data_IF_660535468751
#
_entry.id   IF_660535468751
#
_cell.length_a   1.000
_cell.length_b   1.000
_cell.length_c   1.000
_cell.angle_alpha   90.00
_cell.angle_beta   90.00
_cell.angle_gamma   90.00
#
_symmetry.space_group_name_H-M   'P 1'
#
loop_
_entity.id
_entity.type
_entity.pdbx_description
1 polymer ?
#
# COMPACT_ATOMS: atom_id res chain seq x y z
N UNK A 1 -40.50 -2.16 51.59
CA UNK A 1 -39.57 -3.19 51.09
C UNK A 1 -39.29 -2.86 49.73
N UNK A 2 -37.70 -1.90 49.57
CA UNK A 2 -37.11 -1.70 48.68
C UNK A 2 -36.62 -2.88 48.55
N UNK A 3 -36.73 -2.70 46.48
CA UNK A 3 -35.67 -3.95 46.24
C UNK A 3 -34.88 -2.89 45.12
N UNK A 4 -33.60 -2.14 45.60
CA UNK A 4 -32.91 -1.69 44.40
C UNK A 4 -32.75 -2.55 43.30
N UNK A 5 -32.88 -2.45 41.99
CA UNK A 5 -32.68 -2.90 40.85
C UNK A 5 -30.79 -2.56 40.93
N UNK A 6 -30.11 -3.42 41.36
CA UNK A 6 -28.79 -3.45 40.91
C UNK A 6 -28.44 -2.89 39.39
N UNK A 7 -28.29 -1.58 39.64
CA UNK A 7 -27.85 -1.13 38.14
C UNK A 7 -26.68 -2.04 37.58
N UNK A 8 -26.56 -3.28 36.47
CA UNK A 8 -25.71 -3.67 36.16
C UNK A 8 -24.61 -2.82 35.55
N UNK A 9 -23.65 -2.55 35.40
CA UNK A 9 -22.51 -1.52 34.84
C UNK A 9 -22.05 -2.58 33.63
N UNK A 10 -22.34 -1.75 32.64
CA UNK A 10 -22.96 -2.04 31.24
C UNK A 10 -21.24 -3.01 30.98
N UNK A 11 -21.76 -4.27 30.56
CA UNK A 11 -20.30 -5.42 30.63
C UNK A 11 -19.50 -4.60 29.61
N UNK A 12 -17.92 -4.17 30.71
CA UNK A 12 -16.81 -3.62 29.98
C UNK A 12 -16.26 -4.42 28.82
N UNK A 13 -15.88 -3.70 27.77
CA UNK A 13 -15.32 -5.05 26.22
C UNK A 13 -13.87 -5.31 27.20
N UNK A 14 -13.75 -6.48 27.12
CA UNK A 14 -12.10 -6.48 27.09
C UNK A 14 -11.42 -6.38 25.75
N UNK A 15 -10.16 -5.39 25.57
CA UNK A 15 -9.66 -4.68 24.76
C UNK A 15 -8.29 -5.46 24.93
N UNK A 16 -7.59 -6.37 23.96
CA UNK A 16 -6.16 -6.38 23.32
C UNK A 16 -5.26 -5.21 22.76
N UNK A 17 -4.60 -4.53 23.35
CA UNK A 17 -3.94 -3.70 22.10
C UNK A 17 -2.45 -4.19 21.32
N UNK A 18 -2.93 -4.67 20.23
CA UNK A 18 -1.91 -4.88 19.70
C UNK A 18 -0.64 -4.03 19.28
N UNK A 19 0.83 -3.51 20.00
CA UNK A 19 1.43 -2.76 19.41
C UNK A 19 2.37 -3.28 18.45
N UNK A 20 2.43 -3.38 17.47
CA UNK A 20 3.75 -3.43 15.89
C UNK A 20 4.99 -3.16 16.45
N UNK A 21 5.94 -3.90 16.55
CA UNK A 21 7.34 -3.13 16.53
C UNK A 21 8.24 -3.94 15.71
N UNK A 22 8.98 -2.97 15.37
CA UNK A 22 9.83 -3.31 13.66
C UNK A 22 11.36 -2.29 14.48
N UNK A 23 12.55 -2.94 15.09
CA UNK A 23 13.37 -1.35 15.83
C UNK A 23 13.03 -0.38 15.77
N UNK A 24 12.36 -0.24 17.58
CA UNK A 24 11.45 0.66 17.44
C UNK A 24 11.90 1.36 18.78
N UNK A 25 12.88 0.62 19.82
CA UNK A 25 13.07 1.18 20.79
C UNK A 25 12.89 2.33 21.65
N UNK A 26 12.81 3.26 20.91
CA UNK A 26 12.75 4.72 21.34
C UNK A 26 11.40 5.63 20.77
N UNK A 27 10.90 4.60 20.34
CA UNK A 27 9.23 4.67 20.13
C UNK A 27 8.58 3.88 21.23
N UNK A 28 8.48 3.16 21.64
CA UNK A 28 8.03 1.87 22.34
C UNK A 28 8.40 2.56 24.04
N UNK A 29 9.63 3.24 24.21
CA UNK A 29 9.69 4.27 25.25
C UNK A 29 9.07 5.32 25.46
N UNK A 30 8.65 6.14 24.43
CA UNK A 30 7.52 7.07 24.38
C UNK A 30 6.36 6.38 24.92
N UNK A 31 5.38 5.55 23.66
CA UNK A 31 4.44 5.03 23.30
C UNK A 31 4.04 4.31 24.66
N UNK A 32 4.77 3.16 24.97
CA UNK A 32 4.00 2.59 26.41
C UNK A 32 3.37 3.02 27.61
N UNK A 33 4.45 3.79 28.20
CA UNK A 33 3.76 4.74 29.17
C UNK A 33 2.66 5.62 29.28
N UNK A 34 2.32 6.03 27.40
CA UNK A 34 1.14 6.82 27.06
C UNK A 34 -0.23 5.23 27.10
N UNK A 35 -0.21 4.16 26.78
CA UNK A 35 -0.86 3.12 26.58
C UNK A 35 -1.14 3.00 27.85
N UNK A 36 -0.45 2.72 29.03
CA UNK A 36 -0.49 2.43 30.11
C UNK A 36 -1.55 2.98 31.15
N UNK A 37 -1.21 4.94 30.69
CA UNK A 37 -2.51 5.46 31.23
C UNK A 37 -3.22 6.06 31.23
N UNK A 38 -4.35 4.79 30.48
CA UNK A 38 -5.47 4.95 29.53
C UNK A 38 -6.43 5.33 31.00
N UNK A 39 -7.60 5.97 30.47
CA UNK A 39 -8.99 6.05 31.09
C UNK A 39 -9.45 4.50 31.48
N UNK A 40 -9.64 3.86 30.30
CA UNK A 40 -10.29 2.90 30.05
C UNK A 40 -9.61 1.58 30.57
N UNK A 41 -10.15 0.78 31.35
CA UNK A 41 -9.32 -0.22 32.69
C UNK A 41 -9.56 -1.82 32.31
N UNK A 42 -10.65 -2.14 31.46
CA UNK A 42 -10.37 -3.65 30.90
C UNK A 42 -9.54 -3.92 29.74
N UNK A 43 -8.12 -3.88 29.92
CA UNK A 43 -7.68 -3.63 28.69
C UNK A 43 -6.00 -4.83 29.11
N UNK A 44 -5.34 -4.92 28.08
CA UNK A 44 -4.30 -5.55 27.75
C UNK A 44 -3.04 -5.13 27.29
N UNK A 45 -1.63 -4.79 26.96
CA UNK A 45 -0.78 -3.96 26.33
C UNK A 45 -0.14 -5.29 25.73
N UNK A 46 -0.13 -5.64 24.09
CA UNK A 46 0.89 -6.98 23.95
C UNK A 46 2.11 -6.23 22.67
N UNK A 47 2.61 -6.24 23.10
CA UNK A 47 3.75 -5.94 21.91
C UNK A 47 4.08 -7.22 21.07
N UNK A 48 4.08 -6.84 20.04
CA UNK A 48 4.55 -7.66 18.68
C UNK A 48 5.47 -7.64 18.21
N UNK A 49 6.87 -7.69 18.51
CA UNK A 49 8.02 -7.86 18.02
C UNK A 49 7.96 -8.20 16.70
N UNK A 50 8.71 -7.65 15.78
CA UNK A 50 9.17 -8.53 14.23
C UNK A 50 10.43 -8.90 14.27
N UNK A 51 11.21 -9.69 14.90
CA UNK A 51 12.38 -9.62 15.11
C UNK A 51 13.71 -8.41 14.99
N UNK A 52 13.27 -7.34 15.82
CA UNK A 52 14.09 -6.40 15.78
C UNK A 52 15.84 -6.43 16.29
N UNK A 53 16.88 -5.86 16.74
CA UNK A 53 18.15 -6.10 16.79
C UNK A 53 18.38 -4.78 18.06
N UNK A 54 17.62 -3.94 18.08
CA UNK A 54 17.90 -2.70 18.71
C UNK A 54 17.97 -2.42 19.65
N UNK A 55 17.38 -3.72 20.68
CA UNK A 55 17.14 -3.65 22.09
C UNK A 55 16.17 -3.47 22.50
N UNK A 56 14.99 -3.05 21.91
CA UNK A 56 14.04 -2.95 22.06
C UNK A 56 12.88 -4.02 23.11
N UNK A 57 13.29 -5.23 22.68
CA UNK A 57 12.72 -6.55 23.46
C UNK A 57 13.23 -6.57 24.81
N UNK A 58 14.73 -6.31 25.24
CA UNK A 58 15.24 -6.23 26.27
C UNK A 58 14.40 -4.59 27.19
N UNK A 59 14.17 -3.83 26.64
CA UNK A 59 13.69 -2.64 27.02
C UNK A 59 12.36 -2.58 27.52
N UNK A 60 11.36 -3.47 26.85
CA UNK A 60 9.69 -4.21 27.16
C UNK A 60 9.89 -4.56 28.67
N UNK A 61 10.90 -5.80 28.14
CA UNK A 61 10.95 -7.01 29.14
C UNK A 61 11.49 -6.29 30.76
N UNK A 62 12.70 -5.24 30.81
CA UNK A 62 12.95 -4.63 32.17
C UNK A 62 12.10 -3.39 32.31
N UNK A 63 11.47 -2.81 31.63
CA UNK A 63 10.86 -1.52 31.96
C UNK A 63 9.66 -1.44 32.10
N UNK A 64 8.74 -2.19 31.39
CA UNK A 64 7.67 -2.60 30.88
C UNK A 64 6.74 -4.16 31.24
N UNK A 65 7.29 -4.26 32.70
CA UNK A 65 6.85 -6.09 33.15
C UNK A 65 5.35 -6.24 33.21
N UNK A 66 4.29 -5.17 32.77
CA UNK A 66 3.00 -5.15 32.67
C UNK A 66 2.50 -5.69 31.19
N UNK A 67 3.50 -5.40 30.36
CA UNK A 67 3.15 -5.39 29.06
C UNK A 67 4.04 -7.06 28.24
N UNK A 68 2.47 -7.35 27.90
CA UNK A 68 3.65 -9.04 27.57
C UNK A 68 4.17 -8.33 25.96
N UNK A 69 5.07 -9.27 26.07
CA UNK A 69 5.88 -9.70 24.46
C UNK A 69 5.35 -10.90 23.90
N UNK A 70 5.37 -10.60 22.83
CA UNK A 70 5.62 -11.66 21.45
C UNK A 70 6.78 -11.44 20.63
N UNK A 71 7.81 -12.43 20.39
CA UNK A 71 9.11 -11.80 19.70
C UNK A 71 8.85 -13.13 18.38
N UNK A 72 9.05 -12.28 16.72
CA UNK A 72 8.86 -13.12 15.79
C UNK A 72 10.98 -13.24 15.74
N UNK A 73 11.26 -14.12 14.65
CA UNK A 73 12.44 -14.35 14.71
C UNK A 73 13.07 -13.58 13.66
N UNK A 74 12.20 -12.76 12.67
CA UNK A 74 12.48 -12.42 12.21
C UNK A 74 10.96 -11.05 11.28
N UNK A 75 11.70 -10.13 11.02
CA UNK A 75 10.38 -9.51 9.95
C UNK A 75 9.58 -9.76 8.98
N UNK A 76 8.18 -10.61 9.58
CA UNK A 76 7.55 -11.48 8.23
C UNK A 76 6.65 -10.59 7.86
N UNK A 77 6.86 -9.28 7.72
CA UNK A 77 5.62 -8.26 7.18
C UNK A 77 4.80 -8.10 8.28
N UNK A 78 3.85 -6.83 8.09
CA UNK A 78 2.83 -6.19 9.16
C UNK A 78 1.32 -7.36 9.37
N UNK A 79 0.92 -8.07 8.27
CA UNK A 79 -0.30 -8.49 8.45
C UNK A 79 0.09 -9.99 8.96
N UNK A 80 1.33 -10.72 8.84
CA UNK A 80 1.51 -11.73 9.13
C UNK A 80 2.11 -11.54 10.78
N UNK A 81 3.03 -10.89 11.12
CA UNK A 81 3.23 -10.96 12.21
C UNK A 81 1.70 -9.79 13.95
N UNK A 82 1.35 -9.29 12.75
CA UNK A 82 -0.19 -8.97 13.79
C UNK A 82 -0.84 -9.75 13.66
N UNK A 83 -0.95 -10.85 13.05
CA UNK A 83 -2.10 -11.92 13.28
C UNK A 83 -1.37 -13.20 14.06
N UNK A 84 -0.12 -12.95 13.86
CA UNK A 84 0.63 -13.96 14.95
C UNK A 84 0.20 -13.32 16.69
N UNK A 85 0.16 -12.02 16.79
CA UNK A 85 -0.29 -11.21 18.13
C UNK A 85 -2.09 -11.67 18.19
N UNK A 86 -2.94 -11.67 17.30
CA UNK A 86 -4.26 -11.53 17.46
C UNK A 86 -4.86 -13.44 17.69
N UNK A 87 -3.88 -14.08 17.33
CA UNK A 87 -4.39 -16.07 17.48
C UNK A 87 -3.93 -15.96 18.90
N UNK A 88 -2.74 -15.27 19.75
CA UNK A 88 -2.56 -15.27 21.48
C UNK A 88 -3.26 -14.67 22.28
N UNK A 89 -4.04 -14.07 21.98
CA UNK A 89 -4.76 -12.93 22.49
C UNK A 89 -6.51 -13.45 22.60
N UNK A 90 -7.23 -13.43 23.91
CA UNK A 90 -8.41 -13.64 24.12
C UNK A 90 -9.17 -12.45 24.54
N UNK A 91 -10.17 -11.59 23.39
CA UNK A 91 -10.33 -10.35 23.97
C UNK A 91 -11.63 -9.78 22.93
N UNK A 92 -12.76 -9.19 23.41
CA UNK A 92 -13.90 -8.86 22.68
C UNK A 92 -13.85 -8.06 21.40
N UNK A 93 -12.53 -6.94 21.76
CA UNK A 93 -11.91 -6.21 20.95
C UNK A 93 -10.02 -6.17 20.59
N UNK A 94 -9.88 -6.21 19.92
CA UNK A 94 -8.26 -6.11 19.03
C UNK A 94 -8.51 -5.08 18.49
N UNK A 95 -7.38 -4.18 19.29
CA UNK A 95 -6.59 -2.89 18.58
C UNK A 95 -4.91 -2.94 17.97
N UNK A 96 -5.59 -2.68 16.97
CA UNK A 96 -3.96 -3.18 15.50
C UNK A 96 -3.32 -1.64 16.44
N UNK A 97 -2.12 -0.98 16.26
CA UNK A 97 -1.42 0.05 16.86
C UNK A 97 -0.28 -0.05 15.87
N UNK A 98 0.71 0.96 15.68
CA UNK A 98 1.32 1.29 15.35
C UNK A 98 2.86 2.01 16.87
N UNK A 99 4.04 1.84 16.89
CA UNK A 99 4.54 1.85 17.84
C UNK A 99 5.14 3.35 17.63
N UNK A 100 4.60 4.41 16.62
CA UNK A 100 4.83 5.56 17.01
C UNK A 100 3.12 5.98 17.12
N UNK A 101 2.27 6.07 18.04
CA UNK A 101 1.15 6.16 17.71
C UNK A 101 1.12 6.80 19.44
N UNK A 102 1.25 8.00 19.72
CA UNK A 102 1.19 8.53 21.30
C UNK A 102 -0.20 8.83 21.16
N UNK A 103 -0.94 7.94 22.03
CA UNK A 103 -2.26 7.82 22.50
C UNK A 103 -2.73 9.25 23.70
N UNK A 104 -3.97 9.68 23.54
CA UNK A 104 -4.28 11.01 24.51
C UNK A 104 -4.88 9.94 25.75
N UNK A 105 -5.13 10.03 27.18
CA UNK A 105 -5.52 10.07 27.96
C UNK A 105 -6.94 8.93 27.88
N UNK A 106 -7.86 9.75 27.21
CA UNK A 106 -9.55 8.95 27.08
C UNK A 106 -9.49 8.50 25.71
N UNK A 107 -8.08 8.48 24.64
CA UNK A 107 -8.60 7.76 23.45
C UNK A 107 -8.82 6.53 23.43
N UNK A 108 -8.49 5.34 24.28
CA UNK A 108 -9.29 4.16 24.48
C UNK A 108 -10.34 3.99 24.64
N UNK A 109 -11.30 4.81 25.53
CA UNK A 109 -12.34 4.92 25.86
C UNK A 109 -13.24 5.31 24.81
N UNK A 110 -12.73 6.38 23.92
CA UNK A 110 -13.40 7.02 22.83
C UNK A 110 -13.22 6.20 21.84
N UNK A 111 -12.45 4.99 22.15
CA UNK A 111 -12.13 4.38 20.37
C UNK A 111 -13.15 2.87 20.41
N UNK A 112 -13.84 2.73 22.10
CA UNK A 112 -14.29 1.51 22.64
C UNK A 112 -15.74 2.06 22.07
N UNK A 113 -15.92 2.94 23.00
CA UNK A 113 -17.55 3.39 23.02
C UNK A 113 -18.08 3.09 21.71
N UNK A 114 -17.67 3.49 20.31
CA UNK A 114 -19.24 3.18 19.21
C UNK A 114 -19.35 1.62 19.36
N UNK A 115 -18.19 0.53 19.72
CA UNK A 115 -19.24 -0.72 19.61
C UNK A 115 -20.34 -1.22 20.63
N UNK A 116 -20.35 -0.51 21.77
CA UNK A 116 -21.33 0.20 22.67
C UNK A 116 -22.49 0.40 21.99
N UNK A 117 -22.56 1.45 21.60
CA UNK A 117 -23.65 2.20 20.69
C UNK A 117 -24.24 1.36 19.88
N UNK A 118 -23.53 0.39 19.12
CA UNK A 118 -24.64 -0.17 17.90
C UNK A 118 -23.08 -1.65 17.27
N UNK A 119 -24.22 -2.82 17.75
CA UNK A 119 -23.48 -4.06 17.25
C UNK A 119 -23.28 -4.29 15.81
N UNK A 120 -23.45 -3.28 14.87
CA UNK A 120 -23.25 -3.14 13.32
C UNK A 120 -22.04 -2.65 13.46
N UNK A 121 -21.30 -1.95 14.53
CA UNK A 121 -20.06 -1.47 14.26
C UNK A 121 -19.01 -2.92 14.69
N UNK A 122 -18.43 -3.07 13.68
CA UNK A 122 -17.33 -3.80 13.45
C UNK A 122 -15.98 -3.28 13.04
N UNK A 123 -15.42 -2.10 12.90
CA UNK A 123 -14.44 -1.84 13.13
C UNK A 123 -14.31 -0.16 13.39
N UNK A 124 -13.77 0.66 13.94
CA UNK A 124 -13.26 1.61 14.67
C UNK A 124 -12.23 1.90 13.97
N UNK A 125 -11.73 3.33 13.51
CA UNK A 125 -10.24 3.99 13.67
C UNK A 125 -10.39 5.15 14.36
N UNK A 126 -9.07 5.82 14.75
CA UNK A 126 -8.98 7.09 15.27
C UNK A 126 -8.97 8.31 15.02
N UNK A 127 -8.74 9.52 15.01
CA UNK A 127 -8.66 10.90 14.50
C UNK A 127 -6.45 10.79 14.56
N UNK A 128 -6.41 10.78 13.75
CA UNK A 128 -4.59 10.95 13.91
C UNK A 128 -4.47 12.30 13.37
N UNK A 129 -3.38 12.76 14.34
CA UNK A 129 -2.62 14.26 13.96
C UNK A 129 -1.51 13.44 13.92
N UNK A 130 -0.83 14.84 12.94
CA UNK A 130 1.05 15.26 12.58
C UNK A 130 1.40 15.87 14.16
N UNK A 131 2.42 15.54 14.22
CA UNK A 131 2.82 16.23 15.48
C UNK A 131 2.90 17.96 15.55
N UNK A 132 2.51 18.30 14.32
CA UNK A 132 2.55 19.98 14.05
C UNK A 132 0.93 20.22 14.25
N UNK A 133 -0.23 19.37 14.36
CA UNK A 133 -1.35 19.35 14.59
C UNK A 133 -2.57 19.60 13.95
N UNK A 134 -1.70 19.30 12.54
CA UNK A 134 -2.42 18.81 11.30
C UNK A 134 -3.34 17.57 11.27
N UNK A 135 -4.35 17.53 10.65
CA UNK A 135 -4.66 16.50 10.31
C UNK A 135 -4.44 15.26 9.66
N UNK A 136 -3.81 13.82 9.88
CA UNK A 136 -3.28 13.05 9.10
C UNK A 136 -4.14 11.89 8.82
N UNK A 137 -5.17 11.42 9.30
CA UNK A 137 -6.23 10.44 8.75
C UNK A 137 -8.04 10.92 9.95
N UNK A 138 -8.50 11.12 9.22
CA UNK A 138 -9.97 11.37 9.81
C UNK A 138 -11.29 10.68 9.54
N UNK A 139 -10.69 9.43 8.96
CA UNK A 139 -11.79 8.57 7.96
C UNK A 139 -10.83 8.73 6.55
N UNK A 140 -11.25 7.50 5.26
CA UNK A 140 -10.87 7.61 4.46
C UNK A 140 -11.87 6.93 3.13
N UNK A 141 -11.42 7.41 2.10
CA UNK A 141 -12.33 6.53 0.71
C UNK A 141 -11.45 5.80 0.26
N UNK A 142 -12.62 5.46 -0.97
CA UNK A 142 -11.76 4.61 -2.14
C UNK A 142 -12.58 5.23 -3.24
N UNK A 143 -11.59 5.49 -4.62
CA UNK A 143 -11.86 6.28 -5.69
C UNK A 143 -12.46 4.94 -6.57
N UNK A 144 -13.47 4.53 -6.65
CA UNK A 144 -14.11 3.67 -7.74
C UNK A 144 -13.84 4.64 -9.37
N UNK A 145 -13.28 3.73 -10.49
CA UNK A 145 -13.00 2.00 -10.29
C UNK A 145 -11.54 1.43 -10.14
N UNK A 146 -10.85 2.96 -9.90
CA UNK A 146 -9.11 2.72 -9.62
C UNK A 146 -8.47 2.03 -8.57
N UNK A 147 -9.75 1.64 -7.22
CA UNK A 147 -9.21 1.47 -5.95
C UNK A 147 -8.19 2.15 -5.35
N UNK A 148 -8.10 3.64 -5.60
CA UNK A 148 -7.22 4.35 -5.30
C UNK A 148 -7.51 5.18 -3.92
N UNK A 149 -6.78 5.08 -2.87
CA UNK A 149 -6.99 5.51 -1.35
C UNK A 149 -6.82 6.72 -1.23
N UNK A 150 -7.44 7.19 -0.28
CA UNK A 150 -7.27 8.69 0.01
C UNK A 150 -7.65 8.92 1.75
N UNK A 151 -6.84 9.39 2.21
CA UNK A 151 -6.91 9.86 3.87
C UNK A 151 -8.02 11.13 3.63
N UNK A 152 -8.84 11.46 4.60
CA UNK A 152 -9.72 12.56 4.53
C UNK A 152 -9.13 13.44 5.23
N UNK A 153 -9.41 14.86 5.11
CA UNK A 153 -8.84 16.17 5.91
C UNK A 153 -7.40 16.29 5.61
N UNK A 154 -6.42 15.43 4.97
CA UNK A 154 -5.00 14.91 5.16
C UNK A 154 -4.40 16.77 5.40
N UNK A 155 -3.74 17.48 5.99
CA UNK A 155 -2.62 17.95 6.03
C UNK A 155 -3.73 19.44 6.27
N UNK A 156 -4.83 19.15 6.75
CA UNK A 156 -6.09 20.46 7.17
C UNK A 156 -5.52 20.85 8.99
N UNK A 157 -6.02 22.15 8.90
CA UNK A 157 -6.02 22.53 10.27
C UNK A 157 -7.01 22.01 11.34
N UNK A 158 -6.01 20.71 12.24
CA UNK A 158 -7.42 20.23 12.83
C UNK A 158 -8.58 21.25 13.76
N UNK A 159 -8.12 22.36 13.99
CA UNK A 159 -8.98 23.79 14.73
C UNK A 159 -10.08 24.07 13.44
N UNK A 160 -9.63 24.16 12.05
CA UNK A 160 -10.33 24.34 10.98
C UNK A 160 -11.80 24.13 10.83
N UNK A 161 -11.47 23.04 10.55
CA UNK A 161 -12.71 21.46 10.34
C UNK A 161 -13.72 22.09 10.92
N UNK A 162 -14.92 22.28 10.52
CA UNK A 162 -16.47 22.30 10.80
C UNK A 162 -16.91 20.89 12.14
N UNK A 163 -17.89 21.29 12.85
CA UNK A 163 -18.29 20.23 14.04
C UNK A 163 -18.68 18.38 13.20
N UNK A 164 -17.42 17.89 13.66
CA UNK A 164 -18.19 16.66 12.82
C UNK A 164 -19.14 16.05 13.57
N UNK A 165 -20.22 14.69 13.55
CA UNK A 165 -20.46 13.57 14.32
C UNK A 165 -19.25 12.73 14.52
N UNK A 166 -19.69 12.71 16.31
CA UNK A 166 -18.99 11.62 17.16
C UNK A 166 -18.43 10.35 16.72
N UNK A 167 -18.90 9.67 15.38
CA UNK A 167 -18.91 8.76 15.06
C UNK A 167 -19.71 8.87 13.19
N UNK A 168 -18.85 8.55 12.21
CA UNK A 168 -19.24 9.14 10.76
C UNK A 168 -18.46 7.59 10.11
N UNK A 169 -19.39 7.20 9.02
CA UNK A 169 -19.18 5.60 8.25
C UNK A 169 -17.96 6.46 7.34
N UNK A 170 -17.12 5.24 6.70
CA UNK A 170 -15.83 5.60 6.24
C UNK A 170 -15.77 4.32 5.58
N UNK A 171 -15.08 4.05 4.20
CA UNK A 171 -14.87 3.29 3.40
C UNK A 171 -13.21 2.46 3.81
N UNK A 172 -13.31 2.64 4.70
CA UNK A 172 -11.77 2.01 5.55
C UNK A 172 -11.44 3.33 6.65
N UNK A 173 -10.61 2.45 7.63
CA UNK A 173 -9.56 3.38 8.19
C UNK A 173 -8.20 3.17 8.19
N UNK A 174 -7.47 4.02 8.86
CA UNK A 174 -5.70 3.38 8.71
C UNK A 174 -5.32 2.84 9.57
N UNK A 175 -4.85 1.52 9.41
CA UNK A 175 -3.76 0.54 10.06
C UNK A 175 -3.10 1.20 11.51
N UNK A 176 -2.74 2.18 11.62
CA UNK A 176 -2.09 2.81 12.91
C UNK A 176 -2.88 2.74 13.36
N UNK A 177 -4.10 2.99 13.92
CA UNK A 177 -4.77 2.87 15.30
C UNK A 177 -6.07 2.28 14.43
N UNK A 178 -6.44 0.65 14.64
CA UNK A 178 -7.26 0.05 14.10
C UNK A 178 -7.72 -0.87 14.51
N UNK A 179 -9.27 -0.27 15.78
CA UNK A 179 -10.13 -1.26 16.71
C UNK A 179 -10.81 -2.37 15.93
N UNK A 180 -11.10 -3.97 16.21
CA UNK A 180 -11.39 -4.84 15.68
C UNK A 180 -12.42 -6.04 16.84
N UNK A 181 -13.93 -5.27 16.43
CA UNK A 181 -14.72 -6.29 17.23
C UNK A 181 -14.68 -8.07 16.75
N UNK A 182 -15.03 -8.49 18.18
CA UNK A 182 -14.64 -10.10 17.99
C UNK A 182 -15.22 -10.65 16.89
N UNK A 183 -16.93 -10.15 16.87
CA UNK A 183 -17.92 -10.73 15.62
C UNK A 183 -17.45 -10.19 14.20
N UNK A 184 -16.77 -9.61 13.72
CA UNK A 184 -15.89 -9.57 12.29
C UNK A 184 -14.69 -10.25 12.31
N UNK A 185 -13.86 -10.57 13.46
CA UNK A 185 -12.69 -11.57 12.96
C UNK A 185 -13.56 -12.89 13.06
N UNK A 186 -14.27 -13.30 13.63
CA UNK A 186 -15.09 -14.59 13.63
C UNK A 186 -15.42 -14.92 12.72
N UNK A 187 -16.42 -14.01 11.92
CA UNK A 187 -16.75 -14.04 10.82
C UNK A 187 -16.47 -13.89 9.32
N UNK A 188 -15.43 -12.64 9.39
CA UNK A 188 -14.24 -12.47 8.10
C UNK A 188 -12.48 -13.35 8.20
N UNK A 189 -12.48 -13.73 9.13
CA UNK A 189 -11.26 -14.14 9.67
C UNK A 189 -10.05 -12.82 10.01
N UNK A 190 -8.80 -13.14 9.71
CA UNK A 190 -7.61 -12.89 10.08
C UNK A 190 -7.18 -11.54 8.68
N UNK A 191 -6.50 -10.29 9.20
CA UNK A 191 -5.74 -9.65 8.07
C UNK A 191 -5.14 -11.13 6.52
N UNK A 192 -5.49 -10.41 5.66
CA UNK A 192 -4.91 -11.34 4.71
C UNK A 192 -3.20 -11.07 4.34
N UNK A 193 -2.44 -12.35 4.73
CA UNK A 193 -0.85 -11.94 5.08
C UNK A 193 -0.41 -12.08 3.52
N UNK A 194 -0.95 -12.17 2.34
CA UNK A 194 -0.68 -11.62 1.02
C UNK A 194 -0.57 -10.20 0.76
N UNK A 195 -1.06 -9.32 1.64
CA UNK A 195 -0.83 -8.22 1.71
C UNK A 195 0.58 -7.36 1.84
N UNK A 196 1.62 -8.11 1.64
CA UNK A 196 2.63 -8.18 2.21
C UNK A 196 4.04 -7.00 1.37
N UNK A 197 4.94 -6.53 1.90
CA UNK A 197 4.77 -6.37 3.48
C UNK A 197 4.12 -5.25 4.20
N UNK A 198 3.36 -4.87 3.64
CA UNK A 198 2.59 -3.26 4.38
C UNK A 198 1.94 -2.73 2.92
N UNK A 199 0.72 -1.73 3.53
CA UNK A 199 -0.25 -1.23 2.44
C UNK A 199 -0.94 -2.36 2.00
N UNK A 200 -2.42 -1.28 2.19
CA UNK A 200 -3.74 -1.91 1.70
C UNK A 200 -4.21 -3.35 2.49
N UNK A 201 -3.60 -3.87 3.32
CA UNK A 201 -4.14 -5.05 4.39
C UNK A 201 -5.76 -4.40 5.04
N UNK A 202 -5.18 -3.22 5.31
CA UNK A 202 -6.66 -2.63 6.66
C UNK A 202 -7.57 -2.13 5.36
N UNK A 203 -7.44 -1.69 3.90
CA UNK A 203 -8.09 -1.81 2.91
C UNK A 203 -9.16 -2.90 2.65
N UNK A 204 -8.63 -3.96 2.60
CA UNK A 204 -9.10 -5.43 2.24
C UNK A 204 -9.43 -5.50 3.46
N UNK A 205 -9.35 -5.21 4.59
CA UNK A 205 -9.88 -5.63 6.10
C UNK A 205 -11.43 -5.34 6.51
N UNK A 206 -11.31 -3.47 5.86
CA UNK A 206 -12.56 -2.87 5.93
C UNK A 206 -13.17 -3.45 4.44
N UNK A 207 -12.72 -3.59 3.91
CA UNK A 207 -14.07 -4.01 2.51
C UNK A 207 -14.56 -5.02 2.69
N UNK A 208 -13.77 -6.50 3.27
CA UNK A 208 -14.60 -7.45 4.09
C UNK A 208 -15.47 -7.79 5.00
N UNK A 209 -15.44 -6.83 5.77
CA UNK A 209 -15.99 -6.49 6.63
C UNK A 209 -17.51 -5.45 6.19
N UNK A 210 -17.22 -4.67 5.68
CA UNK A 210 -18.47 -4.27 5.01
C UNK A 210 -19.32 -4.89 3.68
N UNK A 211 -18.52 -5.95 3.07
CA UNK A 211 -19.17 -6.85 2.51
C UNK A 211 -20.26 -8.14 3.60
N UNK A 212 -19.64 -8.11 4.26
CA UNK A 212 -19.63 -8.76 5.39
C UNK A 212 -21.56 -8.03 6.47
N UNK A 213 -21.24 -7.28 6.22
CA UNK A 213 -22.56 -6.66 6.59
C UNK A 213 -22.11 -5.81 7.79
N UNK A 214 -21.01 -5.31 8.08
CA UNK A 214 -20.56 -4.80 9.12
C UNK A 214 -20.40 -3.20 8.78
N UNK A 215 -20.06 -2.42 9.93
CA UNK A 215 -20.02 -0.65 9.50
C UNK A 215 -18.52 -0.60 10.04
N UNK A 216 -18.22 0.16 8.90
CA UNK A 216 -16.57 0.52 9.47
C UNK A 216 -16.59 2.18 9.84
N UNK A 217 -16.47 3.01 11.12
CA UNK A 217 -16.55 3.96 11.34
C UNK A 217 -14.99 4.54 11.98
N UNK A 218 -14.88 6.28 11.78
CA UNK A 218 -14.07 6.81 12.35
C UNK A 218 -14.37 7.25 13.72
N UNK A 219 -14.24 7.22 14.92
CA UNK A 219 -14.46 7.91 16.07
C UNK A 219 -13.44 9.13 16.26
N UNK A 220 -14.58 10.32 16.08
CA UNK A 220 -13.72 11.42 16.02
C UNK A 220 -12.88 11.87 17.15
N UNK A 221 -13.42 11.55 18.55
CA UNK A 221 -13.02 12.15 19.48
C UNK A 221 -12.00 10.74 20.12
N UNK A 222 -11.79 9.88 19.62
CA UNK A 222 -10.40 9.07 19.72
C UNK A 222 -8.96 9.84 18.80
N UNK A 223 -8.72 10.48 19.52
CA UNK A 223 -7.56 11.16 19.48
C UNK A 223 -5.78 10.54 19.47
N UNK A 224 -5.02 10.74 18.51
CA UNK A 224 -3.26 10.49 18.65
C UNK A 224 -2.72 11.25 18.02
N UNK A 225 -1.75 11.54 17.86
CA UNK A 225 -1.00 11.88 17.28
C UNK A 225 -0.17 10.49 16.90
N UNK A 226 0.32 10.57 15.63
CA UNK A 226 0.62 9.34 14.57
C UNK A 226 2.35 10.53 14.50
N UNK A 227 3.47 10.05 14.79
CA UNK A 227 4.41 10.80 14.48
C UNK A 227 5.49 9.35 13.40
N UNK A 228 4.59 9.69 12.23
CA UNK A 228 4.79 8.71 11.04
C UNK A 228 6.69 9.00 11.29
N UNK A 229 7.09 7.71 11.36
CA UNK A 229 8.75 8.36 11.83
C UNK A 229 9.09 7.41 9.88
N UNK A 230 9.68 8.85 9.63
CA UNK A 230 11.09 8.74 8.61
C UNK A 230 11.26 7.51 8.15
N UNK A 231 11.24 6.15 8.39
CA UNK A 231 11.67 5.36 7.39
C UNK A 231 11.13 5.11 6.08
N UNK A 232 9.52 5.21 6.34
CA UNK A 232 9.02 4.88 4.65
C UNK A 232 8.65 6.26 4.36
N UNK A 233 9.05 7.04 4.66
CA UNK A 233 9.45 8.43 3.62
C UNK A 233 10.79 8.84 3.34
N UNK A 234 11.83 8.29 4.17
CA UNK A 234 13.16 7.99 3.27
C UNK A 234 13.10 7.35 2.24
N UNK A 235 12.03 6.36 1.86
CA UNK A 235 12.02 5.33 0.43
C UNK A 235 10.68 5.68 -0.45
N UNK A 236 10.53 6.72 -0.88
CA UNK A 236 9.24 6.82 -1.59
C UNK A 236 8.88 5.58 -3.12
N UNK A 237 10.13 5.53 -3.58
CA UNK A 237 9.80 4.46 -4.23
C UNK A 237 9.34 3.34 -3.89
N UNK A 238 9.91 2.70 -2.60
CA UNK A 238 9.11 1.47 -1.53
C UNK A 238 7.61 2.06 -1.70
N UNK A 239 7.42 2.86 -1.04
CA UNK A 239 6.28 3.29 -0.76
C UNK A 239 5.07 3.11 -2.06
N UNK A 240 5.69 3.92 -2.85
CA UNK A 240 4.86 3.76 -4.29
C UNK A 240 4.53 2.32 -4.36
N UNK A 241 5.83 1.79 -4.64
CA UNK A 241 5.96 0.15 -5.04
C UNK A 241 4.89 -0.40 -4.48
N UNK A 242 4.81 -0.98 -3.34
CA UNK A 242 4.00 -1.54 -2.28
C UNK A 242 2.37 -0.85 -2.50
N UNK A 243 2.24 0.31 -2.18
CA UNK A 243 1.10 0.77 -2.56
C UNK A 243 0.51 0.38 -3.94
N UNK A 244 1.02 0.38 -5.27
CA UNK A 244 0.72 0.09 -6.23
C UNK A 244 0.76 -1.44 -6.65
N UNK A 245 1.40 -2.20 -6.12
CA UNK A 245 1.16 -3.35 -5.77
C UNK A 245 0.01 -4.21 -5.47
N UNK A 246 -0.11 -3.91 -3.70
CA UNK A 246 -1.23 -3.93 -3.42
C UNK A 246 -2.63 -3.60 -3.91
N UNK A 247 -2.84 -2.25 -4.40
CA UNK A 247 -3.86 -1.65 -4.69
C UNK A 247 -4.25 -2.72 -5.99
N UNK A 248 -3.14 -2.92 -7.03
CA UNK A 248 -4.28 -3.99 -7.88
C UNK A 248 -4.26 -5.33 -7.65
N UNK A 249 -3.90 -5.88 -6.34
CA UNK A 249 -3.83 -6.78 -5.43
C UNK A 249 -5.48 -6.89 -4.93
N UNK A 250 -5.95 -6.13 -4.46
CA UNK A 250 -7.06 -5.51 -4.08
C UNK A 250 -8.23 -5.37 -5.26
N UNK A 251 -7.87 -4.46 -6.12
CA UNK A 251 -8.94 -4.98 -7.27
C UNK A 251 -8.32 -6.02 -7.76
N UNK A 252 -7.90 -7.16 -7.68
CA UNK A 252 -8.52 -8.30 -8.71
C UNK A 252 -8.86 -9.38 -7.29
N UNK A 253 -8.93 -9.05 -6.13
CA UNK A 253 -9.18 -9.84 -5.26
C UNK A 253 -10.67 -9.66 -4.98
N UNK A 254 -11.33 -8.15 -5.25
CA UNK A 254 -12.75 -7.69 -5.29
C UNK A 254 -13.52 -7.53 -6.25
N UNK A 255 -12.84 -7.09 -7.51
CA UNK A 255 -13.38 -6.79 -8.38
C UNK A 255 -14.10 -8.43 -9.14
N UNK A 256 -15.30 -8.09 -9.80
CA UNK A 256 -15.67 -9.21 -10.73
C UNK A 256 -14.74 -9.00 -12.01
N UNK A 257 -14.52 -10.16 -12.68
CA UNK A 257 -13.93 -9.95 -14.02
C UNK A 257 -14.72 -8.91 -14.76
N UNK A 258 -15.56 -8.64 -15.03
CA UNK A 258 -16.62 -7.47 -15.37
C UNK A 258 -16.03 -6.24 -15.29
N UNK A 259 -16.42 -6.12 -13.95
CA UNK A 259 -15.60 -4.51 -13.51
C UNK A 259 -14.02 -4.52 -13.39
N UNK A 260 -13.60 -5.69 -13.49
CA UNK A 260 -11.92 -5.01 -14.09
C UNK A 260 -11.83 -4.90 -15.46
N UNK A 261 -12.65 -5.59 -16.39
CA UNK A 261 -12.24 -5.22 -18.11
C UNK A 261 -13.44 -3.71 -17.94
N UNK A 262 -14.65 -4.18 -17.94
CA UNK A 262 -14.95 -2.61 -18.27
C UNK A 262 -14.63 -1.49 -17.41
N UNK A 263 -14.54 -1.70 -16.22
CA UNK A 263 -14.16 -0.41 -15.33
C UNK A 263 -13.07 -0.29 -14.97
N UNK A 264 -12.31 -0.72 -14.49
CA UNK A 264 -11.27 -0.62 -14.06
C UNK A 264 -10.00 -0.10 -15.19
N UNK A 265 -9.93 -1.83 -15.92
CA UNK A 265 -8.81 -1.50 -16.92
C UNK A 265 -8.90 0.14 -18.14
N UNK A 266 -10.11 0.61 -18.48
CA UNK A 266 -10.22 1.79 -19.24
C UNK A 266 -9.51 3.03 -18.32
N UNK A 267 -10.27 2.78 -16.85
CA UNK A 267 -9.86 4.50 -15.83
C UNK A 267 -8.16 3.78 -15.75
N UNK A 268 -7.74 2.95 -15.81
CA UNK A 268 -6.62 3.11 -15.01
C UNK A 268 -5.93 3.41 -16.55
N UNK A 269 -6.10 2.66 -17.55
CA UNK A 269 -5.57 3.25 -18.56
C UNK A 269 -5.43 4.74 -19.17
N UNK A 270 -6.60 5.70 -18.76
CA UNK A 270 -6.48 6.96 -18.61
C UNK A 270 -5.59 7.82 -17.61
N UNK A 271 -5.76 7.17 -16.20
CA UNK A 271 -4.69 7.42 -15.21
C UNK A 271 -3.31 7.56 -15.84
N UNK A 272 -3.01 6.39 -16.29
CA UNK A 272 -1.69 6.38 -16.60
C UNK A 272 -1.60 7.51 -17.76
N UNK A 273 -2.19 7.75 -18.56
CA UNK A 273 -1.71 8.39 -19.40
C UNK A 273 -1.38 10.32 -18.96
N UNK A 274 -2.47 10.22 -17.87
CA UNK A 274 -2.73 11.29 -17.40
C UNK A 274 -1.68 11.87 -16.11
N UNK A 275 -1.19 10.70 -15.61
CA UNK A 275 0.45 10.70 -14.49
C UNK A 275 1.32 11.28 -14.97
N UNK A 276 1.95 12.48 -14.07
CA UNK A 276 2.96 13.54 -14.23
C UNK A 276 4.17 12.60 -13.61
N UNK A 277 4.06 11.33 -13.00
CA UNK A 277 5.18 10.83 -11.84
C UNK A 277 6.03 9.53 -12.66
N UNK A 278 7.26 9.70 -13.08
CA UNK A 278 7.64 8.50 -13.73
C UNK A 278 7.76 7.25 -12.85
N UNK A 279 8.31 7.48 -11.31
CA UNK A 279 8.37 6.68 -10.57
C UNK A 279 6.76 5.64 -10.42
N UNK A 280 5.72 6.07 -10.07
CA UNK A 280 4.41 6.16 -10.02
C UNK A 280 3.73 4.64 -11.75
N UNK A 281 4.26 5.38 -12.44
CA UNK A 281 4.44 4.54 -13.66
C UNK A 281 5.37 3.32 -13.69
N UNK A 282 6.24 3.35 -12.97
CA UNK A 282 7.39 2.19 -13.08
C UNK A 282 6.92 1.05 -12.16
N UNK A 283 6.29 1.77 -11.28
CA UNK A 283 5.30 0.92 -9.86
C UNK A 283 4.33 0.33 -10.48
N UNK A 284 3.52 0.78 -11.20
CA UNK A 284 2.56 -0.09 -12.09
C UNK A 284 2.41 -0.68 -12.77
N UNK A 285 4.31 -0.53 -14.02
CA UNK A 285 4.40 -1.49 -14.78
C UNK A 285 4.79 -2.29 -13.97
N UNK A 286 5.74 -2.98 -12.85
CA UNK A 286 5.81 -3.90 -11.93
C UNK A 286 4.78 -4.74 -11.61
N UNK A 287 3.45 -4.08 -10.55
CA UNK A 287 2.37 -4.22 -10.14
C UNK A 287 1.72 -5.31 -10.91
N UNK A 288 1.86 -4.51 -12.41
CA UNK A 288 1.17 -5.65 -13.41
C UNK A 288 1.48 -6.50 -13.86
N UNK A 289 2.89 -6.45 -13.99
CA UNK A 289 3.43 -8.11 -14.05
C UNK A 289 3.16 -8.92 -13.33
N UNK A 290 3.92 -8.99 -11.80
CA UNK A 290 3.46 -9.90 -10.91
C UNK A 290 1.92 -10.21 -11.00
N UNK A 291 0.95 -8.81 -11.05
CA UNK A 291 -0.23 -9.59 -10.80
C UNK A 291 -0.87 -10.25 -11.74
N UNK A 292 -0.31 -10.33 -13.06
CA UNK A 292 -0.98 -10.99 -14.58
C UNK A 292 -0.19 -12.34 -14.15
N UNK A 293 1.04 -12.68 -13.34
CA UNK A 293 1.80 -14.20 -13.05
C UNK A 293 0.45 -14.52 -11.71
N UNK A 294 0.29 -13.96 -10.53
CA UNK A 294 -0.67 -13.90 -9.54
C UNK A 294 -2.18 -14.26 -9.99
N UNK A 295 -2.83 -13.67 -10.68
CA UNK A 295 -3.91 -13.82 -11.34
C UNK A 295 -4.77 -14.94 -11.03
N UNK A 296 -3.72 -15.77 -11.41
CA UNK A 296 -4.95 -17.82 -11.00
C UNK A 296 -4.97 -17.53 -9.47
N UNK A 297 -4.57 -17.23 -8.80
CA UNK A 297 -4.03 -17.48 -7.21
C UNK A 297 -5.35 -16.45 -6.56
N UNK A 298 -5.34 -15.26 -7.14
CA UNK A 298 -6.08 -13.77 -6.41
C UNK A 298 -7.45 -14.10 -6.91
N UNK A 299 -7.24 -14.42 -8.53
CA UNK A 299 -8.84 -14.53 -8.90
C UNK A 299 -9.84 -15.25 -7.84
N UNK A 300 -11.18 -14.86 -7.79
CA UNK A 300 -12.19 -15.84 -7.24
C UNK A 300 -12.50 -17.36 -8.04
N UNK A 301 -12.10 -18.73 -6.96
CA UNK A 301 -11.86 -19.70 -7.90
C UNK A 301 -13.06 -20.13 -8.88
N UNK A 302 -14.17 -19.71 -8.77
CA UNK A 302 -15.11 -19.42 -9.66
C UNK A 302 -14.78 -18.70 -11.49
N UNK A 303 -14.17 -18.41 -11.25
CA UNK A 303 -13.14 -17.51 -12.42
C UNK A 303 -12.97 -18.78 -13.66
N UNK A 304 -13.26 -18.49 -14.69
CA UNK A 304 -12.89 -19.51 -15.89
C UNK A 304 -11.90 -19.50 -16.01
N UNK A 305 -10.94 -20.27 -17.00
CA UNK A 305 -9.83 -20.19 -17.61
C UNK A 305 -9.83 -19.19 -18.71
N UNK A 306 -10.71 -19.11 -19.25
CA UNK A 306 -10.97 -18.11 -20.32
C UNK A 306 -10.99 -16.32 -20.02
N UNK A 307 -11.77 -16.75 -19.16
CA UNK A 307 -11.19 -15.17 -17.78
C UNK A 307 -10.33 -14.56 -17.40
N UNK A 308 -9.21 -15.73 -17.04
CA UNK A 308 -8.27 -15.67 -16.20
C UNK A 308 -7.22 -15.06 -17.11
N UNK A 309 -7.47 -15.89 -18.62
CA UNK A 309 -6.37 -15.12 -19.67
C UNK A 309 -6.74 -13.92 -20.09
N UNK A 310 -8.09 -13.48 -20.11
CA UNK A 310 -8.67 -12.31 -20.34
C UNK A 310 -7.77 -10.93 -19.13
N UNK A 311 -7.95 -11.52 -18.19
CA UNK A 311 -7.43 -10.38 -17.14
C UNK A 311 -6.07 -10.46 -17.25
N UNK A 312 -5.11 -11.60 -17.34
CA UNK A 312 -3.87 -11.44 -17.49
C UNK A 312 -3.13 -10.91 -18.96
N UNK A 313 -4.35 -11.07 -20.20
CA UNK A 313 -4.02 -9.94 -21.14
C UNK A 313 -3.99 -8.70 -20.96
N UNK A 314 -4.88 -8.16 -20.17
CA UNK A 314 -5.42 -6.80 -19.78
C UNK A 314 -4.00 -6.11 -19.11
N UNK A 315 -4.19 -6.43 -17.86
CA UNK A 315 -2.43 -6.28 -17.12
C UNK A 315 -1.66 -6.38 -18.30
N UNK A 316 -1.08 -7.12 -18.69
CA UNK A 316 -0.35 -7.12 -20.05
C UNK A 316 0.10 -6.08 -20.36
N UNK A 317 -1.38 -5.45 -20.97
CA UNK A 317 -1.73 -4.39 -21.81
C UNK A 317 -1.41 -3.24 -21.10
N UNK A 318 -1.77 -2.87 -19.61
CA UNK A 318 -1.72 -1.98 -18.85
C UNK A 318 -0.07 -1.71 -18.83
N UNK A 319 0.46 -2.75 -18.42
CA UNK A 319 1.99 -2.91 -18.18
C UNK A 319 2.42 -1.93 -19.48
N UNK A 320 1.96 -2.71 -20.70
CA UNK A 320 2.72 -1.96 -21.97
C UNK A 320 2.49 -0.17 -22.28
N UNK A 321 0.96 -0.11 -21.44
CA UNK A 321 0.74 1.47 -21.73
C UNK A 321 1.54 2.13 -20.49
N UNK A 322 2.12 1.52 -19.14
CA UNK A 322 3.01 2.18 -18.52
C UNK A 322 4.44 2.78 -19.38
N UNK A 323 4.64 1.57 -19.50
CA UNK A 323 6.26 1.73 -20.32
C UNK A 323 6.40 2.75 -21.43
N UNK A 324 4.83 3.24 -22.37
CA UNK A 324 4.63 3.81 -23.19
C UNK A 324 4.99 5.22 -22.72
N UNK A 325 4.12 5.57 -21.80
CA UNK A 325 3.61 6.53 -20.96
C UNK A 325 4.74 6.94 -20.22
N UNK A 326 5.49 6.35 -19.77
CA UNK A 326 7.33 6.73 -19.49
C UNK A 326 8.44 7.34 -20.45
N UNK A 327 8.04 6.26 -22.05
CA UNK A 327 9.16 7.03 -22.78
C UNK A 327 8.43 8.19 -23.36
N UNK A 328 7.35 8.33 -23.39
CA UNK A 328 7.06 10.04 -24.44
C UNK A 328 7.19 11.11 -23.69
N UNK A 329 7.72 11.28 -22.28
CA UNK A 329 8.33 12.21 -21.18
C UNK A 329 9.79 12.40 -21.66
N UNK A 330 10.34 10.85 -21.78
CA UNK A 330 11.54 11.15 -22.27
C UNK A 330 11.96 11.38 -23.74
N UNK A 331 10.88 11.60 -24.03
CA UNK A 331 10.87 11.64 -26.10
C UNK A 331 10.69 13.18 -26.30
N UNK A 332 10.12 14.30 -25.73
CA UNK A 332 10.40 15.36 -25.67
C UNK A 332 11.68 16.00 -26.60
N UNK A 333 11.99 16.63 -27.98
CA UNK A 333 13.17 17.14 -27.90
C UNK A 333 13.16 18.09 -27.79
N UNK A 334 14.63 18.73 -27.58
CA UNK A 334 14.09 20.37 -27.45
C UNK A 334 13.41 21.01 -28.49
N UNK A 335 12.87 21.76 -27.98
CA UNK A 335 11.94 23.03 -29.45
C UNK A 335 12.72 23.56 -30.29
N UNK A 336 12.76 23.14 -31.61
CA UNK A 336 13.79 24.14 -32.76
C UNK A 336 13.07 25.28 -32.78
N UNK A 337 13.64 26.20 -32.31
CA UNK A 337 13.47 27.66 -32.60
C UNK A 337 13.26 27.96 -34.34
N UNK A 338 12.20 28.60 -34.53
CA UNK A 338 12.16 29.05 -35.79
C UNK A 338 12.81 30.51 -35.93
N UNK A 339 13.96 30.93 -36.39
CA UNK A 339 14.71 31.75 -36.85
C UNK A 339 13.86 32.64 -38.08
N UNK A 340 13.30 33.91 -37.53
CA UNK A 340 12.47 34.68 -38.16
C UNK A 340 13.55 36.22 -38.79
N UNK A 341 13.52 36.11 -39.86
CA UNK A 341 14.38 37.35 -41.06
C UNK A 341 13.44 38.67 -40.22
N UNK A 342 14.44 39.57 -40.11
CA UNK A 342 14.00 41.11 -40.00
C UNK A 342 13.53 41.54 -41.44
N UNK A 343 12.07 41.47 -41.88
CA UNK A 343 11.94 42.52 -42.63
C UNK A 343 11.92 43.75 -42.79
N UNK A 344 13.15 44.43 -43.71
CA UNK A 344 13.18 46.17 -43.21
C UNK A 344 13.49 46.52 -45.00
N UNK A 345 12.79 47.43 -44.98
CA UNK A 345 12.18 48.01 -46.67
C UNK A 345 13.51 48.87 -47.07
N UNK A 346 13.32 48.97 -48.74
CA UNK A 346 14.35 49.77 -49.30
C UNK A 346 15.51 50.66 -49.59
N UNK A 347 16.20 50.84 -50.37
CA UNK A 347 17.43 51.82 -50.50
C UNK A 347 18.77 51.05 -50.63
N UNK A 348 18.65 49.61 -49.95
CA UNK A 348 20.12 49.17 -49.80
C UNK A 348 20.28 47.95 -51.25
N UNK A 349 19.25 48.06 -51.87
CA UNK A 349 19.08 47.01 -53.39
C UNK A 349 19.99 46.83 -54.21
N UNK A 350 20.76 47.95 -54.51
CA UNK A 350 22.21 48.39 -55.15
C UNK A 350 23.40 47.57 -54.58
N UNK A 351 23.35 48.27 -53.38
CA UNK A 351 24.93 47.94 -52.80
C UNK A 351 24.95 46.08 -52.90
N UNK A 352 24.07 45.77 -52.30
CA UNK A 352 23.67 43.76 -52.07
C UNK A 352 23.92 43.16 -53.20
N UNK A 353 24.03 43.76 -54.57
CA UNK A 353 24.67 42.51 -55.61
C UNK A 353 26.24 42.03 -55.18
N UNK A 354 27.14 43.18 -55.07
CA UNK A 354 28.53 42.40 -54.52
C UNK A 354 28.73 42.06 -53.13
N UNK A 355 28.14 42.36 -51.89
CA UNK A 355 27.68 41.69 -50.54
C UNK A 355 27.16 40.54 -50.61
N UNK A 356 26.24 40.57 -51.40
CA UNK A 356 25.14 39.01 -51.68
C UNK A 356 26.04 37.17 -51.64
N UNK A 357 27.11 37.13 -52.36
CA UNK A 357 28.22 36.05 -52.33
C UNK A 357 29.04 36.38 -51.45
N UNK A 358 29.82 37.21 -50.81
CA UNK A 358 29.98 37.03 -49.84
C UNK A 358 29.40 36.62 -48.36
N UNK A 359 28.26 37.40 -48.19
CA UNK A 359 27.11 36.84 -47.24
C UNK A 359 26.43 35.94 -46.97
N UNK A 360 26.08 35.31 -48.48
CA UNK A 360 25.97 34.02 -48.71
C UNK A 360 26.75 33.09 -48.57
N UNK A 361 28.12 33.10 -48.52
CA UNK A 361 29.04 32.09 -48.49
C UNK A 361 29.12 31.84 -46.84
N UNK A 362 28.97 33.10 -46.52
CA UNK A 362 29.45 33.33 -44.68
C UNK A 362 27.72 32.92 -44.14
N UNK A 363 26.80 33.66 -44.49
CA UNK A 363 25.88 33.30 -43.88
C UNK A 363 25.11 31.56 -44.16
N UNK A 364 25.33 31.14 -45.24
CA UNK A 364 25.68 29.71 -45.76
C UNK A 364 26.29 28.57 -44.69
N UNK A 365 27.50 29.39 -44.43
CA UNK A 365 28.49 28.54 -43.18
C UNK A 365 27.85 28.95 -42.03
N UNK A 366 27.11 30.20 -41.44
CA UNK A 366 26.60 30.00 -40.39
C UNK A 366 25.28 28.93 -40.27
N UNK A 367 24.40 29.70 -41.23
CA UNK A 367 22.92 28.46 -41.37
C UNK A 367 23.57 27.17 -41.26
N UNK A 368 24.15 26.49 -41.79
CA UNK A 368 24.39 25.02 -42.20
C UNK A 368 25.34 24.90 -40.66
N UNK A 369 25.87 25.96 -40.05
CA UNK A 369 26.93 25.32 -38.78
C UNK A 369 25.66 25.45 -37.97
N UNK A 370 24.60 26.21 -37.87
CA UNK A 370 23.41 26.27 -36.75
C UNK A 370 22.64 25.22 -36.92
N UNK A 371 22.22 24.37 -38.19
CA UNK A 371 21.63 23.48 -38.53
C UNK A 371 22.34 21.97 -38.46
N UNK A 372 23.52 21.91 -38.63
CA UNK A 372 24.33 21.17 -38.33
C UNK A 372 24.54 20.60 -36.90
N UNK A 373 24.70 21.82 -36.29
CA UNK A 373 24.79 22.03 -34.93
C UNK A 373 23.42 21.57 -33.99
N UNK A 374 22.46 22.13 -34.76
CA UNK A 374 20.98 21.34 -34.09
C UNK A 374 20.97 19.77 -34.28
N UNK A 375 21.44 19.52 -35.73
CA UNK A 375 20.83 18.16 -36.22
C UNK A 375 22.45 17.44 -35.59
N UNK A 376 23.76 17.85 -34.85
CA UNK A 376 24.48 16.72 -34.08
C UNK A 376 23.94 16.81 -32.25
N UNK A 377 23.26 17.81 -32.03
CA UNK A 377 22.51 17.88 -30.85
C UNK A 377 21.01 16.59 -31.00
N UNK A 378 20.54 16.79 -31.75
CA UNK A 378 19.91 16.07 -31.78
C UNK A 378 20.05 14.22 -32.09
N UNK A 379 21.07 14.25 -32.87
CA UNK A 379 21.85 12.74 -33.09
C UNK A 379 22.42 12.66 -31.87
N UNK A 380 22.98 13.17 -30.56
CA UNK A 380 23.64 12.52 -29.66
C UNK A 380 22.72 12.46 -28.77
N UNK A 381 21.07 13.48 -29.00
CA UNK A 381 20.15 12.74 -28.45
C UNK A 381 19.61 11.54 -28.41
N UNK A 382 19.57 10.97 -30.04
CA UNK A 382 18.86 10.08 -30.48
C UNK A 382 19.51 8.97 -29.71
N UNK A 383 21.05 9.18 -29.21
CA UNK A 383 22.09 8.61 -29.34
C UNK A 383 22.18 7.70 -27.95
N UNK A 384 21.59 9.02 -27.29
CA UNK A 384 22.04 8.77 -25.77
C UNK A 384 20.00 8.24 -25.21
N UNK A 385 18.71 8.34 -26.29
CA UNK A 385 18.34 7.68 -25.98
C UNK A 385 18.56 6.12 -26.14
N UNK A 386 19.24 5.64 -27.69
CA UNK A 386 19.48 4.56 -27.24
C UNK A 386 19.97 3.80 -27.00
N UNK A 387 21.15 4.40 -26.37
CA UNK A 387 22.07 3.76 -24.90
C UNK A 387 20.79 3.23 -23.54
N UNK A 388 20.30 4.59 -23.41
CA UNK A 388 19.18 4.05 -22.47
C UNK A 388 18.51 3.17 -22.64
N UNK A 389 17.36 3.24 -23.74
CA UNK A 389 16.66 2.02 -23.80
C UNK A 389 17.52 0.50 -24.18
N UNK A 390 18.92 0.50 -24.40
CA UNK A 390 19.45 -0.35 -24.67
C UNK A 390 19.95 -0.64 -23.02
N UNK A 391 19.95 0.24 -22.24
CA UNK A 391 20.45 -0.26 -21.05
C UNK A 391 18.96 -0.43 -20.16
N UNK A 392 18.16 0.08 -20.21
CA UNK A 392 16.84 -0.45 -19.69
C UNK A 392 15.89 -2.04 -20.39
N UNK A 393 16.79 -2.07 -21.35
CA UNK A 393 16.25 -3.82 -21.90
C UNK A 393 17.12 -4.76 -21.15
N UNK A 394 18.17 -4.54 -21.12
CA UNK A 394 19.31 -5.13 -20.31
C UNK A 394 18.46 -5.31 -18.42
N UNK A 395 18.22 -4.28 -18.04
CA UNK A 395 17.95 -4.34 -16.91
C UNK A 395 16.57 -4.89 -16.61
N UNK A 396 15.83 -4.67 -17.44
CA UNK A 396 14.21 -5.77 -17.58
C UNK A 396 14.91 -7.33 -17.43
N UNK A 397 15.84 -7.06 -17.99
CA UNK A 397 16.30 -9.17 -17.99
C UNK A 397 16.56 -9.20 -17.47
N UNK A 398 17.69 -8.70 -16.40
CA UNK A 398 17.98 -8.93 -15.40
C UNK A 398 17.12 -9.16 -13.94
N UNK A 399 16.18 -7.83 -13.94
CA UNK A 399 14.68 -8.12 -13.31
C UNK A 399 13.73 -8.79 -13.60
N UNK A 400 13.70 -9.52 -14.74
CA UNK A 400 12.94 -10.53 -14.92
C UNK A 400 13.51 -11.71 -14.54
N UNK A 401 14.80 -12.12 -14.72
CA UNK A 401 15.65 -13.48 -14.28
C UNK A 401 15.49 -12.76 -12.02
N UNK A 402 15.59 -11.78 -11.51
CA UNK A 402 15.30 -11.46 -10.66
C UNK A 402 14.07 -12.06 -9.49
N UNK A 403 12.98 -11.60 -10.74
CA UNK A 403 11.51 -11.83 -9.75
C UNK A 403 11.63 -13.40 -10.24
N UNK A 404 11.87 -14.24 -11.40
CA UNK A 404 11.88 -15.57 -11.14
C UNK A 404 12.53 -16.43 -10.12
N UNK A 405 13.71 -15.88 -9.78
CA UNK A 405 14.86 -16.12 -9.08
C UNK A 405 14.21 -16.13 -7.20
N UNK A 406 13.26 -15.02 -7.25
CA UNK A 406 12.91 -14.80 -5.93
C UNK A 406 11.21 -15.83 -5.81
N UNK A 407 10.97 -15.87 -7.24
CA UNK A 407 9.40 -16.42 -6.83
C UNK A 407 9.57 -18.32 -6.62
N UNK A 408 10.88 -18.56 -7.51
CA UNK A 408 10.93 -20.25 -7.50
C UNK A 408 11.26 -20.92 -5.70
N UNK A 409 11.72 -19.62 -4.34
CA UNK A 409 11.17 -20.61 -3.23
C UNK A 409 9.79 -20.76 -2.56
N UNK A 410 9.23 -19.64 -3.11
CA UNK A 410 7.56 -20.06 -2.49
C UNK A 410 6.95 -20.96 -3.55
N UNK A 411 7.00 -21.54 -4.38
CA UNK A 411 6.50 -22.79 -5.13
C UNK A 411 7.29 -24.52 -4.48
N UNK A 412 8.46 -24.07 -3.64
CA UNK A 412 9.04 -25.12 -3.22
C UNK A 412 8.49 -25.35 -1.63
N UNK A 413 7.52 -26.79 -1.35
CA UNK A 413 7.13 -26.87 -0.55
C UNK A 413 8.48 -27.80 0.53
N UNK A 414 8.54 -27.80 1.58
CA UNK A 414 9.95 -28.31 1.94
C UNK A 414 10.20 -29.81 1.72
N UNK A 415 10.64 -30.64 1.39
CA UNK A 415 11.37 -31.92 0.89
C UNK A 415 10.78 -32.84 1.85
N UNK A 416 10.54 -32.57 3.14
CA UNK A 416 9.89 -33.36 4.50
C UNK A 416 8.43 -33.91 4.39
N UNK A 417 7.68 -33.18 3.53
CA UNK A 417 6.05 -32.98 3.58
C UNK A 417 5.73 -34.22 2.37
N UNK A 418 7.31 -34.20 1.50
CA UNK A 418 6.49 -35.07 -0.09
C UNK A 418 6.81 -36.66 0.53
N UNK A 419 7.78 -36.97 1.27
CA UNK A 419 8.24 -38.08 1.95
C UNK A 419 6.48 -38.64 2.79
N UNK A 420 6.54 -37.95 3.88
CA UNK A 420 5.04 -38.25 5.09
C UNK A 420 3.89 -38.89 3.93
N UNK A 421 4.09 -37.99 2.75
CA UNK A 421 2.02 -38.41 2.28
C UNK A 421 2.46 -40.04 0.85
N UNK A 422 3.85 -40.45 0.73
CA UNK A 422 4.13 -41.52 0.39
C UNK A 422 4.41 -42.23 0.78
N UNK A 423 4.42 -42.05 2.20
CA UNK A 423 4.78 -43.32 3.36
C UNK A 423 3.33 -43.35 4.03
N UNK A 424 2.47 -42.39 3.81
CA UNK A 424 0.68 -42.80 3.93
C UNK A 424 0.33 -43.57 3.33
N UNK A 425 0.31 -43.16 2.03
CA UNK A 425 -0.79 -44.31 1.27
C UNK A 425 0.09 -45.64 0.80
N UNK A 426 1.26 -46.32 1.15
CA UNK A 426 1.34 -47.37 1.38
C UNK A 426 1.31 -48.12 2.42
N UNK A 427 0.75 -47.90 3.61
CA UNK A 427 0.27 -48.72 4.42
C UNK A 427 -1.19 -48.67 4.57
N UNK A 428 -2.33 -48.14 3.74
CA UNK A 428 -3.49 -48.61 3.35
C UNK A 428 -3.89 -49.58 2.70
N UNK A 429 -3.15 -50.00 1.88
CA UNK A 429 -3.41 -50.63 0.56
C UNK A 429 -2.96 -52.18 0.75
N UNK A 430 -2.34 -52.72 1.82
CA UNK A 430 -1.52 -54.13 2.23
C UNK A 430 -2.82 -54.71 3.43
N UNK A 431 -3.74 -54.48 4.07
CA UNK A 431 -4.32 -54.59 4.75
C UNK A 431 -5.93 -55.63 4.79
N UNK A 432 -6.35 -55.42 3.25
CA UNK A 432 -7.53 -56.15 3.05
C UNK A 432 -6.62 -57.68 1.68
N UNK A 433 -6.40 -58.55 2.25
CA UNK A 433 -6.37 -60.03 1.37
C UNK A 433 -5.68 -61.06 2.50
N UNK A 434 -6.62 -61.60 3.14
CA UNK A 434 -6.42 -62.92 3.76
C UNK A 434 -7.60 -63.92 4.36
N UNK A 435 -8.02 -64.88 3.06
CA UNK A 435 -9.43 -65.34 3.60
C UNK A 435 -9.14 -66.68 4.76
N UNK A 436 -9.91 -66.92 5.39
CA UNK A 436 -9.43 -68.35 6.50
C UNK A 436 -9.06 -69.24 5.96
N UNK A 437 -8.32 -69.83 7.07
CA UNK A 437 -8.21 -71.50 7.89
C UNK A 437 -6.91 -71.59 8.65
#
# INVERSE_FOLDING_TARGET
MNQQSVNSVPNELSVAILVLNWNGRSLLQTCLPLLLNQTYKNYEVVVVDNGSTDGSNTLVQEQFPKVRLIQNKENIGFSRALNVGARQVEADVIVLLNNDVFAQPDWLAELIRPFTESPEIGIVGSKLLFPDGTIQHLGAELTYPLGLSHHLYAKEDAAAIPPLPDVKDMAYVTGAAFAIHKSVREKIGLLDEMFHPIYYEEVDYCYRARAAGFRVVVATKSVAIHNESTSMNQLPDFKIKMLQRNRYRFILKHYSVTQFLADFVPAETEYLQQQPVVGEKEAIRLACLEMAILAPTILPPTTTPAEVTAVQNALLQLRQTAVMATARRANTPPALEEFTFPRTGSVVQALIGRFRSAWSSVAAKWLTRNLLQQQHLQNIYLQQQLDHLSLEAKSQAAEIEQLLSMLLPMQQEPPQRQSELAHSKTHTADAAAKPPV
#
